data_IF_920398889840
#
_entry.id   IF_920398889840
#
_cell.length_a   1.000
_cell.length_b   1.000
_cell.length_c   1.000
_cell.angle_alpha   90.00
_cell.angle_beta   90.00
_cell.angle_gamma   90.00
#
_symmetry.space_group_name_H-M   'P 1'
#
loop_
_entity.id
_entity.type
_entity.pdbx_description
1 polymer ?
#
# COMPACT_ATOMS: atom_id res chain seq x y z
N UNK A 1 -44.40 44.50 -8.46
CA UNK A 1 -43.58 43.36 -9.29
C UNK A 1 -41.93 43.78 -8.94
N UNK A 2 -41.03 43.54 -8.32
CA UNK A 2 -39.75 43.56 -8.09
C UNK A 2 -38.72 42.74 -9.16
N UNK A 3 -37.88 43.72 -9.85
CA UNK A 3 -37.27 43.58 -11.04
C UNK A 3 -35.75 42.91 -10.09
N UNK A 4 -35.60 41.87 -10.62
CA UNK A 4 -34.60 40.92 -9.77
C UNK A 4 -33.50 41.75 -10.88
N UNK A 5 -31.70 42.02 -10.53
CA UNK A 5 -31.15 42.82 -10.70
C UNK A 5 -30.25 41.86 -11.54
N UNK A 6 -30.18 42.09 -12.99
CA UNK A 6 -29.31 41.13 -14.08
C UNK A 6 -27.86 41.35 -13.26
N UNK A 7 -27.56 39.90 -13.47
CA UNK A 7 -25.71 39.76 -12.94
C UNK A 7 -24.95 39.68 -13.82
N UNK A 8 -23.75 40.36 -13.66
CA UNK A 8 -22.67 41.21 -14.72
C UNK A 8 -22.50 40.26 -15.02
N UNK A 9 -20.92 40.25 -16.25
CA UNK A 9 -20.32 39.28 -16.71
C UNK A 9 -19.54 38.89 -15.92
N UNK A 10 -18.56 39.87 -15.30
CA UNK A 10 -17.77 39.72 -14.17
C UNK A 10 -18.42 38.46 -12.81
N UNK A 11 -19.70 38.79 -12.77
CA UNK A 11 -20.37 38.22 -11.22
C UNK A 11 -20.83 36.62 -11.97
N UNK A 12 -21.19 36.23 -13.39
CA UNK A 12 -20.61 35.14 -13.89
C UNK A 12 -19.52 34.09 -13.63
N UNK A 13 -18.71 35.01 -14.41
CA UNK A 13 -16.82 34.20 -14.16
C UNK A 13 -16.53 33.81 -13.20
N UNK A 14 -16.93 35.11 -12.12
CA UNK A 14 -16.81 34.98 -10.60
C UNK A 14 -17.59 33.35 -10.31
N UNK A 15 -18.67 33.11 -10.21
CA UNK A 15 -19.63 32.24 -9.68
C UNK A 15 -19.11 30.71 -10.40
N UNK A 16 -19.20 30.80 -11.49
CA UNK A 16 -18.70 29.53 -12.77
C UNK A 16 -17.47 29.21 -12.38
N UNK A 17 -16.35 29.89 -11.88
CA UNK A 17 -14.93 29.48 -11.71
C UNK A 17 -14.31 29.41 -10.59
N UNK A 18 -15.10 29.89 -9.33
CA UNK A 18 -15.05 29.20 -7.72
C UNK A 18 -16.31 27.90 -7.69
N UNK A 19 -16.82 27.72 -8.70
CA UNK A 19 -17.97 26.48 -8.64
C UNK A 19 -17.16 25.11 -8.95
N UNK A 20 -16.47 25.36 -9.73
CA UNK A 20 -15.92 24.25 -10.44
C UNK A 20 -14.59 23.93 -9.71
N UNK A 21 -13.56 24.53 -9.34
CA UNK A 21 -12.75 24.60 -8.68
C UNK A 21 -12.86 24.03 -7.25
N UNK A 22 -14.23 24.15 -6.61
CA UNK A 22 -14.49 23.60 -5.63
C UNK A 22 -15.33 22.36 -5.24
N UNK A 23 -15.20 22.01 -6.69
CA UNK A 23 -15.98 20.46 -7.09
C UNK A 23 -14.72 19.66 -7.19
N UNK A 24 -13.36 20.18 -7.88
CA UNK A 24 -12.26 19.55 -8.24
C UNK A 24 -11.33 19.57 -6.66
N UNK A 25 -11.78 20.00 -6.18
CA UNK A 25 -11.25 20.50 -4.49
C UNK A 25 -11.61 19.11 -3.69
N UNK A 26 -12.93 19.20 -3.86
CA UNK A 26 -13.84 18.06 -3.01
C UNK A 26 -13.74 17.11 -3.42
N UNK A 27 -13.45 16.23 -4.94
CA UNK A 27 -12.72 15.07 -5.20
C UNK A 27 -11.39 14.76 -4.81
N UNK A 28 -10.52 15.94 -4.80
CA UNK A 28 -8.96 15.45 -4.08
C UNK A 28 -9.39 15.36 -2.60
N UNK A 29 -10.04 15.62 -2.06
CA UNK A 29 -9.94 15.91 -0.43
C UNK A 29 -10.75 14.62 -0.26
N UNK A 30 -11.77 13.85 -1.43
CA UNK A 30 -11.81 12.77 -0.86
C UNK A 30 -11.38 11.08 -1.51
N UNK A 31 -10.35 11.45 -2.55
CA UNK A 31 -9.40 10.69 -2.88
C UNK A 31 -8.97 10.15 -1.82
N UNK A 32 -9.03 9.09 -1.34
CA UNK A 32 -7.86 8.40 -0.54
C UNK A 32 -6.88 7.77 -1.68
N UNK A 33 -5.33 7.95 -1.28
CA UNK A 33 -4.46 7.03 -1.68
C UNK A 33 -4.89 5.85 -1.87
N UNK A 34 -5.26 5.20 -3.43
CA UNK A 34 -5.00 3.63 -3.08
C UNK A 34 -3.80 3.22 -3.28
N UNK A 35 -2.78 2.96 -2.29
CA UNK A 35 -1.90 2.45 -2.18
C UNK A 35 -1.46 0.96 -2.83
N UNK A 36 -2.40 1.02 -3.65
CA UNK A 36 -2.16 -0.19 -4.56
C UNK A 36 -0.99 -0.35 -5.29
N UNK A 37 0.05 -1.06 -5.19
CA UNK A 37 1.22 -0.91 -6.08
C UNK A 37 0.62 -1.71 -7.34
N UNK A 38 1.45 -0.58 -8.58
CA UNK A 38 0.91 -0.48 -9.61
C UNK A 38 1.16 -2.26 -10.18
N UNK A 39 2.42 -2.94 -9.94
CA UNK A 39 2.87 -4.16 -10.18
C UNK A 39 3.28 -4.96 -9.31
N UNK A 40 3.28 -5.94 -9.63
CA UNK A 40 3.60 -7.10 -8.09
C UNK A 40 4.84 -7.36 -7.27
N UNK A 41 4.74 -7.02 -6.27
CA UNK A 41 6.37 -6.85 -5.66
C UNK A 41 7.58 -8.03 -6.51
N UNK A 42 8.34 -7.50 -6.17
CA UNK A 42 9.57 -8.86 -6.84
C UNK A 42 10.44 -8.38 -5.56
N UNK A 43 10.91 -9.88 -4.97
CA UNK A 43 11.79 -9.85 -4.00
C UNK A 43 13.27 -8.98 -4.41
N UNK A 44 13.86 -8.59 -3.76
CA UNK A 44 15.41 -7.33 -5.04
C UNK A 44 16.27 -7.96 -3.95
N UNK A 45 16.57 -8.29 -2.94
CA UNK A 45 17.26 -9.23 -1.85
C UNK A 45 16.77 -9.73 -0.65
N UNK A 46 17.82 -10.57 -0.45
CA UNK A 46 17.78 -11.78 0.94
C UNK A 46 19.03 -11.80 1.40
N UNK A 47 18.39 -11.03 2.73
CA UNK A 47 19.53 -11.43 3.79
C UNK A 47 19.79 -12.82 4.20
N UNK A 48 20.94 -13.75 4.01
CA UNK A 48 21.15 -14.80 4.75
C UNK A 48 21.65 -14.68 5.66
N UNK A 49 21.82 -15.34 6.76
CA UNK A 49 22.58 -15.15 7.97
C UNK A 49 22.45 -16.77 8.59
N UNK A 50 24.12 -17.37 8.46
CA UNK A 50 24.70 -18.39 8.81
C UNK A 50 24.90 -18.07 9.98
N UNK A 51 24.48 -18.54 11.07
CA UNK A 51 24.35 -18.78 12.81
C UNK A 51 24.36 -20.18 12.99
N UNK A 52 25.31 -20.63 13.62
CA UNK A 52 25.96 -21.44 14.32
C UNK A 52 24.90 -22.04 15.19
N UNK A 53 23.96 -23.41 14.97
CA UNK A 53 22.79 -24.06 15.94
C UNK A 53 21.87 -23.21 15.45
N UNK A 54 21.42 -22.95 14.47
CA UNK A 54 20.03 -22.14 13.91
C UNK A 54 19.65 -23.27 12.86
N UNK A 55 18.37 -23.80 12.76
CA UNK A 55 17.63 -25.00 11.50
C UNK A 55 17.89 -24.21 10.44
N UNK A 56 18.58 -25.30 9.86
CA UNK A 56 18.63 -24.94 8.11
C UNK A 56 17.05 -24.72 7.34
N UNK A 57 17.12 -24.14 6.40
CA UNK A 57 15.48 -23.73 5.88
C UNK A 57 15.31 -25.29 5.35
N UNK A 58 15.75 -25.93 4.83
CA UNK A 58 15.37 -27.53 4.30
C UNK A 58 14.96 -28.76 5.55
N UNK A 59 15.19 -27.66 6.64
CA UNK A 59 15.28 -28.85 8.07
C UNK A 59 14.11 -28.57 8.80
N UNK A 60 13.72 -26.86 8.33
CA UNK A 60 12.27 -26.63 9.51
C UNK A 60 10.90 -27.86 9.31
N UNK A 61 10.46 -28.19 7.92
CA UNK A 61 9.46 -28.97 7.71
C UNK A 61 9.51 -30.31 7.13
N UNK A 62 10.81 -30.92 7.40
CA UNK A 62 11.14 -32.45 7.06
C UNK A 62 11.29 -32.95 8.15
N UNK A 63 10.30 -33.63 8.83
CA UNK A 63 10.74 -34.77 9.95
C UNK A 63 11.71 -35.53 9.54
N UNK A 64 13.15 -35.87 10.28
CA UNK A 64 14.57 -36.20 10.49
C UNK A 64 13.99 -37.26 11.52
N UNK A 65 13.15 -38.43 10.90
CA UNK A 65 13.04 -39.95 12.21
C UNK A 65 14.68 -40.48 12.65
N UNK A 66 15.44 -40.03 11.92
CA UNK A 66 16.67 -40.89 12.15
C UNK A 66 17.35 -39.58 13.34
N UNK A 67 17.27 -38.39 13.47
CA UNK A 67 17.95 -37.82 13.95
C UNK A 67 17.14 -38.48 15.43
N UNK A 68 16.07 -38.65 15.74
CA UNK A 68 15.23 -38.52 16.95
C UNK A 68 16.20 -39.93 17.42
N UNK A 69 16.47 -41.09 16.76
CA UNK A 69 16.81 -42.47 16.87
C UNK A 69 18.23 -42.46 17.22
N UNK A 70 19.34 -41.63 16.92
CA UNK A 70 20.57 -41.56 16.91
C UNK A 70 20.93 -40.40 18.30
N UNK A 71 20.13 -39.66 19.03
CA UNK A 71 19.80 -38.81 19.26
C UNK A 71 20.79 -38.98 21.01
N UNK A 72 21.88 -38.65 21.56
CA UNK A 72 22.74 -38.67 22.40
C UNK A 72 23.79 -39.64 22.11
N UNK A 73 23.74 -40.50 20.53
CA UNK A 73 24.97 -41.62 20.77
C UNK A 73 25.93 -40.88 20.28
N UNK A 74 27.28 -41.42 20.98
CA UNK A 74 28.78 -40.96 20.55
C UNK A 74 28.96 -41.55 18.86
N UNK A 75 29.43 -41.67 18.41
CA UNK A 75 29.84 -42.08 16.79
C UNK A 75 31.25 -42.86 17.37
#
# INVERSE_FOLDING_TARGET
MKTQPQPSRRRIIQSTGGGLGLLALADMLQAAPERTPQYAPKAKRVIQLFMNGGPFQCDLFDPKPDLNKFAGQRP
#
